data_IF_507718649828
#
_entry.id   IF_507718649828
#
_cell.length_a   1.000
_cell.length_b   1.000
_cell.length_c   1.000
_cell.angle_alpha   90.00
_cell.angle_beta   90.00
_cell.angle_gamma   90.00
#
_symmetry.space_group_name_H-M   'P 1'
#
loop_
_entity.id
_entity.type
_entity.pdbx_description
1 polymer ?
#
# COMPACT_ATOMS: atom_id res chain seq x y z
N UNK A 1 16.94 -3.22 -13.38
CA UNK A 1 16.98 -3.67 -12.26
C UNK A 1 15.66 -5.05 -12.99
N UNK A 2 16.31 -6.15 -12.37
CA UNK A 2 15.68 -7.45 -13.15
C UNK A 2 14.33 -7.89 -12.18
N UNK A 3 13.34 -8.01 -12.62
CA UNK A 3 11.99 -8.79 -12.06
C UNK A 3 12.64 -9.51 -11.46
N UNK A 4 11.91 -9.97 -10.04
CA UNK A 4 12.19 -11.28 -9.22
C UNK A 4 12.03 -12.58 -9.73
N UNK A 5 11.18 -12.55 -10.93
CA UNK A 5 10.44 -14.12 -11.39
C UNK A 5 11.52 -14.35 -12.50
N UNK A 6 11.97 -13.28 -13.16
CA UNK A 6 13.36 -12.81 -13.89
C UNK A 6 14.65 -13.25 -13.30
N UNK A 7 14.81 -12.88 -12.22
CA UNK A 7 16.34 -13.33 -11.42
C UNK A 7 16.12 -14.73 -10.64
N UNK A 8 14.46 -15.31 -10.70
CA UNK A 8 14.78 -16.76 -10.36
C UNK A 8 14.78 -17.55 -11.90
N UNK A 9 14.76 -17.56 -12.54
CA UNK A 9 14.72 -18.35 -13.86
C UNK A 9 13.31 -18.30 -14.28
N UNK A 10 12.42 -17.97 -13.29
CA UNK A 10 10.77 -18.59 -14.02
C UNK A 10 10.31 -17.31 -14.99
N UNK A 11 10.39 -18.17 -16.06
CA UNK A 11 9.43 -17.38 -17.39
C UNK A 11 7.72 -17.74 -16.72
N UNK A 12 7.37 -17.21 -16.92
CA UNK A 12 5.46 -17.69 -16.90
C UNK A 12 5.54 -17.85 -18.32
N UNK A 13 5.11 -19.17 -18.94
CA UNK A 13 4.51 -19.48 -20.23
C UNK A 13 3.89 -18.94 -21.01
N UNK A 14 3.86 -18.08 -21.80
CA UNK A 14 3.71 -17.33 -23.30
C UNK A 14 2.16 -17.39 -22.77
N UNK A 15 1.61 -18.71 -23.12
CA UNK A 15 0.22 -19.08 -22.76
C UNK A 15 -0.63 -18.36 -21.79
N UNK A 16 -0.14 -17.74 -20.35
CA UNK A 16 -0.43 -17.56 -19.43
C UNK A 16 -0.68 -15.97 -19.16
N UNK A 17 -0.04 -15.57 -20.19
CA UNK A 17 -0.48 -13.97 -20.32
C UNK A 17 -1.74 -13.53 -20.83
N UNK A 18 -2.27 -12.37 -20.92
CA UNK A 18 -3.50 -12.10 -21.03
C UNK A 18 -3.34 -11.70 -22.68
N UNK A 19 -4.06 -12.17 -23.37
CA UNK A 19 -3.94 -12.00 -25.10
C UNK A 19 -4.65 -10.39 -25.81
N UNK A 20 -3.57 -10.14 -26.37
CA UNK A 20 -3.90 -8.39 -26.99
C UNK A 20 -4.99 -8.34 -27.40
N UNK A 21 -5.97 -7.46 -26.68
CA UNK A 21 -7.23 -6.85 -27.55
C UNK A 21 -7.01 -5.96 -28.10
N UNK A 22 -8.28 -6.31 -29.34
CA UNK A 22 -8.38 -4.80 -30.06
C UNK A 22 -9.17 -3.93 -29.25
N UNK A 23 -9.18 -2.27 -29.62
CA UNK A 23 -10.19 -1.51 -29.01
C UNK A 23 -11.90 -2.20 -29.08
N UNK A 24 -12.08 -2.99 -30.21
CA UNK A 24 -13.40 -3.58 -30.24
C UNK A 24 -13.72 -4.43 -29.51
N UNK A 25 -12.53 -5.03 -28.97
CA UNK A 25 -12.65 -6.37 -27.95
C UNK A 25 -12.95 -6.00 -26.88
N UNK A 26 -12.11 -4.88 -26.31
CA UNK A 26 -11.90 -4.35 -25.37
C UNK A 26 -13.66 -3.71 -24.93
N UNK A 27 -13.83 -2.79 -25.60
CA UNK A 27 -15.26 -2.13 -25.48
C UNK A 27 -16.81 -3.07 -25.08
N UNK A 28 -16.31 -3.82 -26.09
CA UNK A 28 -17.44 -5.12 -25.87
C UNK A 28 -17.33 -6.18 -24.44
N UNK A 29 -16.33 -5.81 -23.90
CA UNK A 29 -15.87 -6.87 -22.68
C UNK A 29 -16.34 -5.99 -21.95
N UNK A 30 -17.25 -7.11 -20.65
CA UNK A 30 -18.08 -6.64 -19.58
C UNK A 30 -16.78 -6.89 -18.54
N UNK A 31 -16.27 -5.57 -17.88
CA UNK A 31 -15.25 -5.49 -16.37
C UNK A 31 -16.26 -4.74 -15.52
N UNK A 32 -15.75 -5.31 -14.42
CA UNK A 32 -16.23 -5.15 -13.19
C UNK A 32 -15.24 -3.82 -12.72
N UNK A 33 -15.80 -2.50 -12.69
CA UNK A 33 -15.13 -1.52 -11.61
C UNK A 33 -14.44 -1.83 -10.35
N UNK A 34 -13.13 -1.91 -9.89
CA UNK A 34 -12.76 -2.54 -8.34
C UNK A 34 -13.20 -1.38 -7.53
N UNK A 35 -13.56 -1.99 -6.20
CA UNK A 35 -14.36 -0.93 -5.12
C UNK A 35 -12.92 -0.08 -5.27
N UNK A 36 -13.21 1.65 -5.17
CA UNK A 36 -12.46 2.80 -4.83
C UNK A 36 -12.08 2.56 -3.23
N UNK A 37 -10.33 3.08 -3.19
CA UNK A 37 -9.71 3.05 -1.91
C UNK A 37 -9.43 4.59 -1.43
N UNK A 38 -9.23 5.17 -2.53
CA UNK A 38 -9.02 6.67 -2.52
C UNK A 38 -10.23 7.33 -3.23
N UNK A 39 -11.04 8.06 -3.32
CA UNK A 39 -11.96 8.48 -4.34
C UNK A 39 -10.89 9.55 -5.43
N UNK A 40 -11.19 9.48 -6.94
CA UNK A 40 -10.75 9.17 -8.02
C UNK A 40 -8.96 9.41 -8.28
N UNK A 41 -8.38 8.68 -7.45
CA UNK A 41 -7.10 8.50 -6.70
C UNK A 41 -6.81 6.94 -7.62
N UNK A 42 -7.28 5.71 -6.68
CA UNK A 42 -6.49 4.53 -6.14
C UNK A 42 -7.84 3.53 -6.11
N UNK A 43 -8.32 3.04 -6.88
CA UNK A 43 -8.97 1.04 -7.05
C UNK A 43 -7.91 0.42 -6.26
N UNK A 44 -9.16 -0.88 -5.55
CA UNK A 44 -8.07 -2.14 -4.94
C UNK A 44 -7.90 -2.82 -6.15
N UNK A 45 -6.47 -3.49 -5.79
CA UNK A 45 -5.39 -4.02 -6.54
C UNK A 45 -4.72 -2.57 -7.21
N UNK A 46 -5.05 -1.60 -7.20
CA UNK A 46 -4.47 -0.40 -7.77
C UNK A 46 -2.59 -0.61 -7.06
N UNK A 47 -1.74 0.64 -7.85
CA UNK A 47 -0.65 1.10 -7.07
C UNK A 47 -0.36 2.77 -7.01
N UNK A 48 -0.37 3.27 -6.12
CA UNK A 48 0.08 4.58 -6.11
C UNK A 48 1.25 4.79 -5.15
N UNK A 49 2.08 5.68 -5.99
CA UNK A 49 3.04 6.12 -5.84
C UNK A 49 3.30 7.50 -5.30
N UNK A 50 4.06 7.59 -4.39
CA UNK A 50 3.85 9.36 -3.66
C UNK A 50 5.31 9.78 -3.72
N UNK A 51 5.84 10.47 -4.53
CA UNK A 51 7.12 11.32 -5.04
C UNK A 51 7.01 12.77 -4.28
N UNK A 52 7.95 12.89 -4.55
CA UNK A 52 8.56 14.68 -4.00
C UNK A 52 9.90 14.42 -3.45
N UNK A 53 10.59 15.62 -3.25
CA UNK A 53 11.91 16.41 -2.80
C UNK A 53 12.36 15.84 -1.16
N UNK A 54 13.48 15.86 -1.07
CA UNK A 54 13.92 15.59 0.27
C UNK A 54 13.04 16.54 1.81
N UNK A 55 12.57 16.01 2.50
CA UNK A 55 11.97 16.60 3.65
C UNK A 55 10.70 17.55 3.24
N UNK A 56 10.06 17.26 1.89
CA UNK A 56 8.89 17.22 1.28
C UNK A 56 7.30 16.51 1.80
N UNK A 57 8.13 16.26 3.24
CA UNK A 57 6.88 15.95 4.24
C UNK A 57 6.18 14.21 3.65
N UNK A 58 6.58 13.51 2.73
CA UNK A 58 6.34 12.49 1.97
C UNK A 58 6.06 11.43 3.16
N UNK A 59 6.79 11.06 3.88
CA UNK A 59 6.63 10.41 5.33
C UNK A 59 5.35 10.81 5.81
N UNK A 60 5.19 11.95 5.80
CA UNK A 60 3.77 12.53 6.53
C UNK A 60 2.65 12.51 5.62
N UNK A 61 2.79 12.47 4.84
CA UNK A 61 1.58 12.18 3.90
C UNK A 61 1.09 10.75 3.87
N UNK A 62 2.42 9.91 3.84
CA UNK A 62 2.22 8.69 3.64
C UNK A 62 1.69 7.73 4.99
N UNK A 63 1.89 8.41 6.31
CA UNK A 63 1.29 7.97 7.36
C UNK A 63 -0.20 8.61 7.70
N UNK A 64 -0.78 10.25 7.24
CA UNK A 64 -2.00 10.51 7.40
C UNK A 64 -3.05 9.94 6.55
N UNK A 65 -2.27 9.31 5.15
CA UNK A 65 -2.93 8.77 4.67
C UNK A 65 -3.27 7.21 4.93
N UNK A 66 -2.34 6.66 5.39
CA UNK A 66 -2.47 4.83 5.99
C UNK A 66 -3.60 5.14 7.14
N UNK A 67 -3.46 6.26 8.14
CA UNK A 67 -4.44 6.23 9.49
C UNK A 67 -5.89 6.65 8.39
N UNK A 68 -5.91 7.39 7.60
CA UNK A 68 -6.82 7.83 6.61
C UNK A 68 -7.97 6.75 5.99
N UNK A 69 -7.11 5.82 5.36
CA UNK A 69 -7.57 4.52 5.12
C UNK A 69 -7.81 3.73 5.95
N UNK A 70 -7.28 3.63 6.95
CA UNK A 70 -7.69 2.66 8.55
C UNK A 70 -8.79 3.09 9.12
N UNK A 71 -9.35 4.52 9.12
CA UNK A 71 -9.95 4.48 9.98
C UNK A 71 -11.48 5.15 8.85
N UNK A 72 -11.50 4.94 8.11
CA UNK A 72 -12.35 5.43 6.93
C UNK A 72 -12.38 7.07 6.62
N UNK A 73 -11.33 7.82 7.40
CA UNK A 73 -11.43 9.91 7.07
C UNK A 73 -10.90 10.27 6.06
N UNK A 74 -11.42 11.23 5.64
CA UNK A 74 -10.71 12.24 4.35
C UNK A 74 -8.77 12.30 5.24
N UNK A 75 -8.27 11.95 3.65
CA UNK A 75 -7.34 12.83 3.35
C UNK A 75 -6.95 13.27 2.09
N UNK A 76 -6.95 14.79 2.89
CA UNK A 76 -6.41 16.19 2.06
C UNK A 76 -7.74 16.42 1.60
N UNK A 77 -8.83 16.00 1.69
CA UNK A 77 -9.91 16.74 1.16
C UNK A 77 -10.40 15.58 0.06
N UNK A 78 -10.10 14.49 -0.22
CA UNK A 78 -9.92 12.80 -0.86
C UNK A 78 -11.20 12.36 0.06
N UNK A 79 -11.95 11.36 0.22
CA UNK A 79 -12.78 10.49 1.26
C UNK A 79 -12.11 9.08 0.93
N UNK A 80 -11.43 8.88 1.84
CA UNK A 80 -10.89 7.29 1.89
C UNK A 80 -12.12 6.77 1.97
N UNK A 81 -12.23 5.29 1.34
CA UNK A 81 -12.72 3.95 1.99
C UNK A 81 -12.21 3.14 3.23
N UNK A 82 -12.84 2.89 4.06
CA UNK A 82 -11.83 1.93 5.16
C UNK A 82 -11.70 0.69 5.17
N UNK A 83 -10.39 0.74 5.36
CA UNK A 83 -9.37 -0.44 5.30
C UNK A 83 -8.67 -1.50 5.78
N UNK A 84 -8.62 -2.07 5.90
CA UNK A 84 -6.99 -3.18 6.17
C UNK A 84 -5.85 -2.23 6.20
N UNK A 85 -5.31 -2.46 6.98
CA UNK A 85 -4.43 -1.59 6.30
C UNK A 85 -2.70 -1.64 7.21
N UNK A 86 -1.27 -1.91 6.65
CA UNK A 86 -0.20 -2.87 7.15
C UNK A 86 0.57 -1.47 6.39
N UNK A 87 1.23 -0.80 7.41
CA UNK A 87 2.21 0.05 7.20
C UNK A 87 3.93 -0.72 7.73
N UNK A 88 4.24 -0.63 6.38
CA UNK A 88 5.91 -1.35 6.62
C UNK A 88 6.79 -0.03 6.05
N UNK A 89 7.66 0.13 7.42
CA UNK A 89 8.39 0.91 7.55
C UNK A 89 9.75 0.36 6.94
N UNK A 90 10.25 0.93 5.81
CA UNK A 90 11.69 0.88 5.95
C UNK A 90 13.07 1.59 6.48
N UNK A 91 12.50 3.29 6.51
CA UNK A 91 13.31 3.95 6.35
C UNK A 91 12.97 4.83 7.80
N UNK A 92 12.31 5.17 8.75
CA UNK A 92 12.33 5.46 9.64
C UNK A 92 12.47 4.93 10.79
N UNK A 93 13.45 5.52 11.81
CA UNK A 93 13.70 5.15 13.44
C UNK A 93 12.57 4.92 14.17
N UNK A 94 12.15 4.06 14.57
CA UNK A 94 10.97 3.24 15.17
C UNK A 94 10.45 4.43 16.21
N UNK A 95 11.21 4.92 16.85
CA UNK A 95 10.89 6.09 18.03
C UNK A 95 10.38 7.52 16.98
N UNK A 96 10.75 7.80 15.83
CA UNK A 96 10.90 9.13 15.32
C UNK A 96 9.33 8.59 14.89
N UNK A 97 9.19 7.57 14.42
CA UNK A 97 7.69 6.96 13.77
C UNK A 97 6.91 6.96 14.67
N UNK A 98 6.99 6.36 15.71
CA UNK A 98 5.74 6.43 16.86
C UNK A 98 5.16 8.08 16.88
N UNK A 99 6.14 9.05 16.93
CA UNK A 99 5.47 10.09 17.54
C UNK A 99 5.57 10.69 16.21
N UNK A 100 5.72 10.49 15.54
CA UNK A 100 5.09 11.28 13.78
C UNK A 100 3.58 10.73 13.96
N UNK A 101 3.11 9.20 13.66
CA UNK A 101 2.14 8.71 14.45
C UNK A 101 1.33 9.31 15.22
N UNK A 102 1.95 9.49 16.01
CA UNK A 102 0.71 10.15 17.32
C UNK A 102 0.78 11.69 17.16
N UNK A 103 1.36 12.26 16.54
CA UNK A 103 1.14 13.62 16.22
C UNK A 103 0.04 13.61 15.15
N UNK A 104 -0.25 12.55 14.01
CA UNK A 104 -1.10 12.89 12.82
C UNK A 104 -2.01 12.05 13.19
N UNK A 105 -2.35 10.91 14.13
CA UNK A 105 -3.65 10.87 15.08
C UNK A 105 -4.28 12.06 16.06
N UNK A 106 -3.53 13.07 16.63
CA UNK A 106 -3.58 13.86 17.53
C UNK A 106 -4.13 15.08 16.40
N UNK A 107 -3.48 15.48 15.50
CA UNK A 107 -4.04 16.51 14.64
C UNK A 107 -5.54 15.58 13.52
N UNK A 108 -5.22 14.76 13.61
CA UNK A 108 -6.96 14.32 12.92
C UNK A 108 -8.03 14.15 13.81
N UNK A 109 -7.81 14.31 14.94
CA UNK A 109 -8.70 14.60 16.46
C UNK A 109 -8.89 13.36 16.42
N UNK A 110 -8.37 12.07 16.01
CA UNK A 110 -8.37 10.40 16.38
C UNK A 110 -8.57 10.53 17.76
N UNK A 111 -8.85 9.04 18.16
CA UNK A 111 -9.02 8.45 19.56
C UNK A 111 -7.84 7.03 19.55
N UNK A 112 -7.44 6.89 20.63
CA UNK A 112 -6.43 5.52 20.66
C UNK A 112 -7.46 4.24 20.66
N UNK A 113 -8.77 3.98 20.62
CA UNK A 113 -9.71 3.14 20.68
C UNK A 113 -9.87 3.58 19.21
N UNK A 114 -10.06 4.23 18.55
CA UNK A 114 -10.11 4.20 17.17
C UNK A 114 -9.18 3.87 16.34
N UNK A 115 -8.16 3.87 17.05
CA UNK A 115 -6.76 3.28 15.93
C UNK A 115 -5.79 2.16 16.50
N UNK A 116 -6.50 1.66 17.67
CA UNK A 116 -5.96 0.73 18.53
C UNK A 116 -5.08 -0.44 17.63
N UNK A 117 -5.78 -0.71 16.31
CA UNK A 117 -5.16 -2.23 15.81
C UNK A 117 -5.03 -1.79 14.29
N UNK A 118 -4.28 -0.44 14.21
CA UNK A 118 -3.45 -0.15 13.22
C UNK A 118 -2.35 -1.15 13.23
N UNK A 119 -1.98 -1.78 12.17
CA UNK A 119 -1.01 -2.30 12.54
C UNK A 119 0.14 -1.64 11.60
N UNK A 120 1.72 -1.76 12.85
CA UNK A 120 2.88 -1.15 11.48
C UNK A 120 3.84 -2.85 11.23
N UNK A 121 4.74 -2.39 10.69
CA UNK A 121 5.89 -3.16 10.65
C UNK A 121 7.32 -2.76 10.28
N UNK A 122 7.82 -2.18 11.28
CA UNK A 122 9.22 -1.77 11.17
C UNK A 122 10.74 -2.46 10.66
N UNK A 123 11.06 -2.61 9.81
CA UNK A 123 11.61 -3.20 8.44
C UNK A 123 13.55 -2.52 8.48
N UNK A 124 13.21 -1.08 8.83
CA UNK A 124 14.60 -0.49 9.27
C UNK A 124 15.70 -1.44 9.70
N UNK A 125 16.72 -1.62 9.18
CA UNK A 125 17.98 -1.74 9.63
C UNK A 125 17.83 -3.93 8.92
N UNK A 126 16.99 -3.62 8.78
CA UNK A 126 16.64 -5.22 8.49
C UNK A 126 16.42 -5.53 6.62
N UNK A 127 18.05 -5.01 6.15
CA UNK A 127 18.02 -4.74 4.13
C UNK A 127 18.10 -6.28 3.75
N UNK A 128 17.36 -6.55 2.74
CA UNK A 128 17.65 -7.84 2.13
C UNK A 128 16.65 -7.08 0.37
N UNK A 129 17.24 -8.32 -0.33
CA UNK A 129 17.00 -7.75 -1.65
C UNK A 129 15.48 -7.94 -2.02
N UNK A 130 14.63 -7.99 -2.56
CA UNK A 130 13.01 -7.55 -3.02
C UNK A 130 12.42 -9.35 -3.36
N UNK A 131 13.46 -10.18 -3.84
CA UNK A 131 13.78 -10.93 -4.07
C UNK A 131 13.28 -12.17 -2.52
N UNK A 132 13.90 -11.79 -1.74
CA UNK A 132 14.11 -12.46 -0.26
C UNK A 132 12.63 -11.69 0.36
N UNK A 133 12.49 -10.55 0.53
CA UNK A 133 11.46 -9.43 1.02
C UNK A 133 10.32 -9.75 0.77
N UNK A 134 10.06 -10.13 -0.37
CA UNK A 134 8.63 -10.30 -1.24
C UNK A 134 7.99 -11.72 -0.10
N UNK A 135 8.36 -12.85 -0.37
CA UNK A 135 7.86 -13.75 -0.03
C UNK A 135 7.80 -13.95 1.67
N UNK A 136 8.99 -13.40 2.39
CA UNK A 136 8.83 -13.01 3.53
C UNK A 136 8.06 -12.19 4.45
N UNK A 137 7.42 -10.92 3.62
CA UNK A 137 6.14 -10.55 3.77
C UNK A 137 4.86 -11.23 3.34
N UNK A 138 4.53 -12.09 2.36
CA UNK A 138 3.70 -12.60 1.57
C UNK A 138 3.50 -13.85 2.88
N UNK A 139 4.49 -14.09 3.18
CA UNK A 139 3.75 -15.16 4.50
C UNK A 139 3.98 -14.57 5.65
N UNK A 140 3.98 -13.44 6.30
CA UNK A 140 3.45 -12.86 7.47
C UNK A 140 2.33 -12.05 6.99
N UNK A 141 1.69 -11.65 5.93
CA UNK A 141 0.57 -10.74 5.77
C UNK A 141 -0.91 -12.70 5.73
N UNK A 142 -0.18 -13.52 4.83
CA UNK A 142 -1.11 -14.63 4.69
C UNK A 142 -2.10 -14.86 6.13
N UNK A 143 -3.50 -14.91 5.67
CA UNK A 143 -4.10 -15.36 6.59
C UNK A 143 -4.83 -14.27 7.62
N UNK A 144 -4.59 -12.96 7.88
CA UNK A 144 -4.73 -12.00 8.01
C UNK A 144 -5.31 -11.22 7.51
N UNK A 145 -5.38 -11.13 6.92
CA UNK A 145 -7.09 -10.83 6.16
C UNK A 145 -6.47 -9.01 5.17
N UNK A 146 -4.75 -8.94 4.51
CA UNK A 146 -4.35 -8.10 3.55
C UNK A 146 -4.69 -9.08 2.20
N UNK A 147 -4.87 -8.00 1.74
CA UNK A 147 -4.62 -8.23 0.37
C UNK A 147 -3.20 -7.88 0.02
N UNK A 148 -2.33 -9.08 -0.92
CA UNK A 148 -1.58 -8.95 -1.49
C UNK A 148 -0.99 -8.60 -2.86
#
# INVERSE_FOLDING_TARGET
MIEPAVGLGVKPKVDEWPPIKSYRQLMTERLEEPDVLIEGILHRGGKLLLGGGSKSYKSWSLIDLAVSMYTGSDWWGQRCNKAKVLFINFEIQEWSFRNRLADVIKAKGLTEEQVKDFDVWTLRGHAADLSLIRPMIEKHIEGKGYQA
#
